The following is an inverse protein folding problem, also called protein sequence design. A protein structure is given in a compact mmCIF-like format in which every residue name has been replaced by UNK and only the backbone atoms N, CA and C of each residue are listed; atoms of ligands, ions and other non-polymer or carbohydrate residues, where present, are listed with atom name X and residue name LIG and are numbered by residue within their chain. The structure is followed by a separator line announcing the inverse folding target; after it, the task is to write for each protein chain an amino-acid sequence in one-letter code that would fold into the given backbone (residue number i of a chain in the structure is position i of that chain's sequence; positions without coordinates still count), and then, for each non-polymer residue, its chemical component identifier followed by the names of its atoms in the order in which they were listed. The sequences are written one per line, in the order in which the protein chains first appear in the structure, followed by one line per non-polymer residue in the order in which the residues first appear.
data_IF_190448073742
#
_entry.id   IF_190448073742
#
_cell.length_a   1.000
_cell.length_b   1.000
_cell.length_c   1.000
_cell.angle_alpha   90.00
_cell.angle_beta   90.00
_cell.angle_gamma   90.00
#
_symmetry.space_group_name_H-M   'P 1'
#
loop_
_entity.id
_entity.type
_entity.pdbx_description
1 polymer ?
#
# COMPACT_ATOMS: atom_id res chain seq x y z
N UNK A 1 0.18 -15.35 8.60
CA UNK A 1 -0.11 -13.91 9.45
C UNK A 1 -0.76 -12.92 8.84
N UNK A 2 -1.20 -11.66 9.01
CA UNK A 2 -1.91 -10.75 8.20
C UNK A 2 -1.02 -8.95 7.91
N UNK A 3 -1.28 -8.86 6.50
CA UNK A 3 -0.55 -7.49 6.35
C UNK A 3 -1.71 -6.38 6.16
N UNK A 4 -1.43 -5.79 6.78
CA UNK A 4 -2.38 -4.42 6.60
C UNK A 4 -2.16 -3.07 5.37
N UNK A 5 -2.93 -3.58 4.03
CA UNK A 5 -2.76 -2.66 2.94
C UNK A 5 -3.32 -1.79 3.20
N UNK A 6 -2.87 -0.39 2.63
CA UNK A 6 -3.77 0.61 2.28
C UNK A 6 -3.76 1.46 0.75
N UNK A 7 -4.52 1.25 0.02
CA UNK A 7 -4.75 1.84 -1.68
C UNK A 7 -4.55 3.19 -1.57
N UNK A 8 -3.83 3.55 -1.45
CA UNK A 8 -3.29 4.60 -2.38
C UNK A 8 -4.53 5.52 -3.04
N UNK A 9 -5.18 6.94 -2.27
CA UNK A 9 -6.23 7.24 -3.05
C UNK A 9 -7.53 6.82 -1.85
N UNK A 10 -7.90 6.03 -1.36
CA UNK A 10 -8.64 5.01 -0.73
C UNK A 10 -8.80 5.49 0.70
N UNK A 11 -7.43 5.10 1.45
CA UNK A 11 -7.03 5.32 2.40
C UNK A 11 -7.29 4.24 4.07
N UNK A 12 -8.19 3.59 3.52
CA UNK A 12 -8.80 2.07 4.24
C UNK A 12 -8.10 0.90 4.68
N UNK A 13 -7.57 0.61 5.57
CA UNK A 13 -6.62 -0.27 5.62
C UNK A 13 -7.53 -1.56 5.73
N UNK A 14 -7.22 -3.10 5.07
CA UNK A 14 -7.78 -3.92 5.04
C UNK A 14 -6.41 -5.04 4.76
N UNK A 15 -6.77 -5.93 5.71
CA UNK A 15 -5.98 -7.47 6.43
C UNK A 15 -5.89 -7.94 4.71
N UNK A 16 -5.04 -8.57 4.48
CA UNK A 16 -4.54 -10.12 3.47
C UNK A 16 -3.60 -10.73 4.32
N UNK A 17 -4.15 -11.97 4.01
CA UNK A 17 -3.50 -13.01 4.89
C UNK A 17 -2.54 -13.30 3.77
N UNK A 18 -1.03 -13.81 4.79
CA UNK A 18 0.02 -14.22 4.06
C UNK A 18 0.61 -15.28 5.11
N UNK A 19 1.60 -16.10 4.25
CA UNK A 19 2.28 -17.23 4.67
C UNK A 19 3.76 -16.86 4.52
N UNK A 20 4.76 -17.51 5.20
CA UNK A 20 5.87 -17.52 4.85
C UNK A 20 6.32 -18.11 3.12
N UNK A 21 5.71 -18.81 2.30
CA UNK A 21 5.80 -19.23 0.96
C UNK A 21 5.23 -18.25 -0.05
N UNK A 22 4.45 -17.54 0.70
CA UNK A 22 3.60 -15.81 -0.18
C UNK A 22 4.87 -15.50 -1.66
N UNK A 23 4.21 -15.49 -2.43
CA UNK A 23 5.38 -14.69 -3.72
C UNK A 23 4.69 -13.23 -4.07
N UNK A 24 5.38 -12.33 -4.30
CA UNK A 24 5.49 -11.08 -4.48
C UNK A 24 4.48 -11.31 -5.22
N UNK A 25 3.83 -12.25 -6.72
CA UNK A 25 2.65 -11.94 -7.59
C UNK A 25 1.73 -12.52 -6.87
N UNK A 26 1.74 -13.67 -5.89
CA UNK A 26 0.53 -13.94 -5.03
C UNK A 26 -0.19 -13.08 -3.97
N UNK A 27 0.86 -12.28 -3.45
CA UNK A 27 0.62 -11.19 -2.79
C UNK A 27 -0.18 -9.82 -3.52
N UNK A 28 0.21 -9.79 -4.68
CA UNK A 28 -0.46 -8.68 -5.55
C UNK A 28 -1.48 -9.05 -5.96
N UNK A 29 -2.15 -10.89 -5.95
CA UNK A 29 -2.98 -11.28 -6.31
C UNK A 29 -3.95 -10.98 -5.32
N UNK A 30 -3.87 -11.37 -4.46
CA UNK A 30 -4.46 -11.41 -2.78
C UNK A 30 -4.78 -9.70 -2.83
N UNK A 31 -4.14 -8.97 -2.92
CA UNK A 31 -4.79 -7.67 -2.52
C UNK A 31 -5.94 -6.84 -4.08
N UNK A 32 -5.67 -7.54 -5.27
CA UNK A 32 -6.76 -6.72 -6.15
C UNK A 32 -7.90 -8.23 -5.87
N UNK A 33 -8.09 -9.18 -5.05
CA UNK A 33 -9.20 -9.77 -5.04
C UNK A 33 -10.06 -9.49 -3.84
N UNK A 34 -9.56 -8.72 -3.58
CA UNK A 34 -9.92 -8.25 -2.00
C UNK A 34 -10.66 -6.49 -2.27
N UNK A 35 -9.71 -6.32 -2.79
CA UNK A 35 -10.13 -5.01 -3.70
C UNK A 35 -10.46 -4.78 -5.07
N UNK A 36 -11.69 -5.38 -5.92
CA UNK A 36 -11.61 -5.65 -7.46
C UNK A 36 -12.33 -4.08 -8.22
N UNK A 37 -13.15 -3.68 -6.97
CA UNK A 37 -13.89 -2.52 -7.86
C UNK A 37 -12.82 -1.59 -7.86
N UNK A 38 -11.87 -1.46 -6.58
CA UNK A 38 -11.04 -0.13 -6.71
C UNK A 38 -9.78 -0.40 -7.46
N UNK A 39 -8.99 -1.98 -7.21
CA UNK A 39 -7.94 -1.99 -8.36
C UNK A 39 -8.58 -2.57 -9.59
N UNK A 40 -8.40 -1.93 -10.58
CA UNK A 40 -9.12 -2.16 -12.11
C UNK A 40 -7.91 -2.81 -12.90
N UNK A 41 -6.48 -2.36 -12.96
CA UNK A 41 -5.62 -2.97 -13.95
C UNK A 41 -5.30 -4.34 -13.30
N UNK A 42 -4.32 -4.95 -14.20
CA UNK A 42 -4.02 -6.51 -13.78
C UNK A 42 -3.12 -5.93 -12.34
N UNK A 43 -3.21 -7.35 -11.78
CA UNK A 43 -1.83 -7.39 -10.65
C UNK A 43 -0.75 -7.36 -10.49
N UNK A 44 0.12 -7.78 -11.39
CA UNK A 44 1.22 -7.54 -12.02
C UNK A 44 1.62 -6.06 -12.15
N UNK A 45 0.37 -4.94 -12.08
CA UNK A 45 0.75 -3.58 -12.48
C UNK A 45 0.57 -2.65 -10.49
N UNK A 46 0.23 -3.71 -10.05
CA UNK A 46 0.14 -3.04 -8.93
C UNK A 46 1.91 -2.58 -8.21
N UNK A 47 2.21 -1.70 -7.47
CA UNK A 47 3.24 -1.24 -6.91
C UNK A 47 2.89 -1.38 -5.24
N UNK A 48 3.86 -2.05 -4.68
CA UNK A 48 3.95 -2.11 -3.47
C UNK A 48 5.33 -1.56 -2.94
N UNK A 49 4.76 -0.65 -1.64
CA UNK A 49 5.97 -0.36 -0.80
C UNK A 49 5.45 -0.14 0.82
N UNK A 50 7.01 -0.47 1.67
CA UNK A 50 6.74 -0.40 2.68
C UNK A 50 6.07 0.38 3.30
N UNK A 51 5.18 0.90 4.34
CA UNK A 51 4.55 1.86 5.25
C UNK A 51 5.36 1.96 6.44
N UNK A 52 6.49 2.18 6.44
CA UNK A 52 7.36 3.26 7.41
C UNK A 52 7.85 4.60 7.16
N UNK A 53 8.10 5.15 8.08
CA UNK A 53 8.22 6.41 8.31
C UNK A 53 9.41 6.69 9.17
N UNK A 54 10.25 7.24 9.02
CA UNK A 54 11.38 7.36 9.74
C UNK A 54 12.17 6.51 10.12
N UNK A 55 11.97 5.08 9.24
CA UNK A 55 12.37 3.42 9.89
C UNK A 55 11.68 3.07 10.37
N UNK A 56 10.17 3.52 11.07
CA UNK A 56 9.28 2.97 11.79
C UNK A 56 7.80 2.61 11.43
N UNK A 57 7.46 1.77 11.47
CA UNK A 57 6.08 1.03 11.13
C UNK A 57 4.97 2.11 11.53
N UNK A 58 3.94 2.39 10.11
CA UNK A 58 2.90 3.41 10.50
C UNK A 58 2.09 2.33 11.14
N UNK A 59 1.54 3.89 12.32
CA UNK A 59 0.16 2.98 13.04
C UNK A 59 -1.42 3.38 12.69
N UNK A 60 -2.06 2.31 12.68
CA UNK A 60 -3.45 2.93 12.37
C UNK A 60 -4.11 3.56 14.12
N UNK A 61 -4.27 4.41 14.08
CA UNK A 61 -5.03 5.34 14.76
C UNK A 61 -5.98 5.80 14.65
N UNK A 62 -7.29 6.23 15.31
CA UNK A 62 -8.18 6.74 15.39
C UNK A 62 -7.97 8.01 14.34
N UNK A 63 -7.19 8.97 14.80
CA UNK A 63 -6.72 10.16 14.26
C UNK A 63 -5.80 10.26 12.47
N UNK A 64 -5.50 8.75 12.07
CA UNK A 64 -5.05 8.62 10.37
C UNK A 64 -6.59 8.11 10.01
N UNK A 65 -7.59 8.32 10.76
CA UNK A 65 -9.11 7.69 9.61
C UNK A 65 -10.15 8.53 9.76
N UNK A 66 -10.26 9.45 10.89
CA UNK A 66 -11.26 10.59 11.08
C UNK A 66 -11.07 11.57 9.82
N UNK A 67 -9.67 12.02 9.60
CA UNK A 67 -9.97 13.34 8.91
C UNK A 67 -10.16 13.16 7.51
N UNK A 68 -10.34 11.85 6.79
CA UNK A 68 -10.42 11.83 5.65
C UNK A 68 -9.87 11.60 4.27
N UNK A 69 -8.89 10.62 4.87
CA UNK A 69 -7.43 10.43 3.72
C UNK A 69 -6.28 10.47 4.74
N UNK A 70 -5.79 9.22 4.69
CA UNK A 70 -3.77 9.10 5.04
C UNK A 70 -3.45 10.11 3.85
N UNK A 71 -3.38 11.39 4.35
CA UNK A 71 -3.23 12.59 3.31
C UNK A 71 -2.07 11.94 1.94
N UNK A 72 -2.58 11.97 0.64
CA UNK A 72 -2.28 11.57 -0.32
C UNK A 72 -0.77 11.92 -0.91
N UNK A 73 -0.34 13.27 -0.03
CA UNK A 73 0.95 13.72 -0.65
C UNK A 73 1.60 13.41 0.62
N UNK A 74 1.21 12.65 2.14
CA UNK A 74 2.15 12.31 2.78
C UNK A 74 2.57 10.68 2.53
N UNK A 75 1.55 9.91 1.99
CA UNK A 75 1.65 8.48 0.93
C UNK A 75 2.43 8.23 0.24
N UNK A 76 2.31 9.76 -0.75
CA UNK A 76 2.71 9.98 -1.66
C UNK A 76 4.66 10.35 -1.42
N UNK A 77 5.02 11.07 -0.38
CA UNK A 77 5.91 11.45 -0.15
C UNK A 77 6.57 10.04 0.57
N UNK A 78 6.01 9.33 1.41
CA UNK A 78 6.49 7.80 2.13
C UNK A 78 6.53 6.92 0.67
N UNK A 79 6.03 6.92 -0.31
CA UNK A 79 6.14 5.93 -1.11
C UNK A 79 7.65 6.30 -2.32
N UNK A 80 7.47 7.57 -2.19
CA UNK A 80 8.98 8.74 -2.70
C UNK A 80 10.19 8.56 -2.09
N UNK A 81 10.26 8.52 -0.32
CA UNK A 81 11.17 8.12 0.28
C UNK A 81 11.38 6.57 0.87
N UNK A 82 10.91 5.88 0.50
CA UNK A 82 10.75 4.47 0.36
C UNK A 82 11.51 3.78 -0.68
N UNK A 83 12.93 3.95 -0.77
CA UNK A 83 14.44 3.53 -1.39
C UNK A 83 13.65 1.77 -1.27
N UNK A 84 12.67 1.12 -1.78
CA UNK A 84 13.23 0.05 -2.28
C UNK A 84 11.46 -0.59 -2.36
N UNK A 85 11.33 -0.60 -3.55
CA UNK A 85 9.80 -1.58 -4.32
C UNK A 85 10.45 -2.71 -3.20
N UNK A 86 9.60 -3.39 -3.33
CA UNK A 86 9.42 -5.03 -2.86
C UNK A 86 9.56 -5.65 -3.60
N UNK A 87 11.16 -5.78 -3.94
CA UNK A 87 11.69 -6.74 -5.10
C UNK A 87 12.35 -7.88 -4.71
N UNK A 88 11.05 -8.97 -5.12
CA UNK A 88 11.48 -10.27 -5.31
C UNK A 88 12.18 -11.25 -3.43
N UNK A 89 11.56 -10.14 -2.52
CA UNK A 89 12.74 -10.69 -1.52
C UNK A 89 11.25 -11.31 -0.53
N UNK A 90 11.82 -12.19 0.24
CA UNK A 90 10.77 -13.24 1.44
C UNK A 90 9.89 -12.04 1.86
N UNK A 91 9.03 -11.98 2.27
CA UNK A 91 7.98 -11.01 2.85
C UNK A 91 9.03 -11.34 5.05
N UNK A 92 8.92 -11.94 4.90
CA UNK A 92 9.81 -12.31 6.71
C UNK A 92 11.11 -11.49 6.43
N UNK A 93 11.96 -11.50 5.66
CA UNK A 93 13.21 -10.75 5.57
C UNK A 93 12.69 -9.43 5.47
N UNK A 94 11.26 -8.47 5.30
CA UNK A 94 10.87 -6.98 5.44
C UNK A 94 11.28 -6.98 7.20
N UNK A 95 11.02 -7.90 7.47
CA UNK A 95 10.84 -7.36 9.15
C UNK A 95 9.84 -7.02 9.55
N UNK A 96 8.20 -7.58 9.16
CA UNK A 96 6.87 -6.79 9.76
C UNK A 96 6.85 -6.76 10.94
N UNK A 97 6.10 -5.94 11.46
CA UNK A 97 5.75 -6.02 12.80
C UNK A 97 4.80 -7.15 13.33
N UNK A 98 4.81 -7.90 14.62
CA UNK A 98 4.47 -8.55 15.50
C UNK A 98 3.19 -7.94 16.00
N UNK A 99 2.81 -6.73 15.76
CA UNK A 99 1.61 -6.41 16.23
C UNK A 99 0.59 -6.04 15.84
N UNK A 100 -0.46 -5.90 15.74
CA UNK A 100 -1.89 -5.95 15.26
C UNK A 100 -1.95 -3.79 15.17
N UNK A 101 -2.37 -3.47 13.96
CA UNK A 101 -2.51 -2.23 14.38
C UNK A 101 -1.74 -1.20 13.71
N UNK A 102 -0.89 -2.19 12.57
CA UNK A 102 -0.15 -1.30 12.03
C UNK A 102 -0.43 -1.33 10.44
N UNK A 103 0.15 -0.28 9.79
CA UNK A 103 -0.21 -0.55 8.46
C UNK A 103 1.20 -1.04 7.90
N UNK A 104 1.35 -1.78 7.12
CA UNK A 104 2.83 -2.87 6.30
C UNK A 104 3.12 -2.58 4.93
N UNK A 105 1.81 -2.52 3.82
CA UNK A 105 1.86 -2.07 2.68
C UNK A 105 1.18 -0.90 1.90
N UNK A 106 1.54 -0.08 1.53
CA UNK A 106 1.10 0.91 1.14
C UNK A 106 0.54 0.49 -0.86
N UNK A 107 -0.32 0.56 -1.49
CA UNK A 107 -0.59 0.14 -2.89
C UNK A 107 -0.66 0.81 -3.75
N UNK A 108 0.19 0.94 -4.44
CA UNK A 108 -0.47 1.88 -5.75
C UNK A 108 -0.92 1.01 -6.75
N UNK A 109 -1.87 1.75 -7.69
CA UNK A 109 -2.82 0.73 -8.83
C UNK A 109 -2.78 1.22 -9.74
N UNK A 110 -1.25 1.62 -10.22
CA UNK A 110 -0.47 2.32 -11.51
C UNK A 110 -1.42 1.75 -12.79
N UNK A 111 -2.49 2.58 -12.93
CA UNK A 111 -2.61 3.46 -14.46
C UNK A 111 -2.51 4.44 -13.58
N UNK A 112 -1.88 5.10 -13.79
CA UNK A 112 -1.44 7.19 -13.52
C UNK A 112 -3.01 7.63 -13.45
N UNK A 113 -3.18 7.89 -12.15
CA UNK A 113 -4.22 9.47 -12.26
C UNK A 113 -3.27 10.70 -12.57
N UNK A 114 -1.76 10.59 -12.72
CA UNK A 114 -1.27 11.60 -13.68
C UNK A 114 -1.66 11.70 -14.67
N UNK A 115 -2.79 11.93 -14.86
CA UNK A 115 -3.48 12.38 -16.28
C UNK A 115 -5.06 13.40 -16.03
N UNK A 116 -5.47 14.32 -15.00
CA UNK A 116 -6.22 14.39 -15.08
C UNK A 116 -6.27 16.32 -13.96
N UNK A 117 -4.62 16.21 -14.12
CA UNK A 117 -4.67 17.91 -13.70
C UNK A 117 -3.39 18.75 -15.51
N UNK A 118 -3.61 18.16 -16.29
CA UNK A 118 -3.25 18.68 -17.10
C UNK A 118 -4.16 19.28 -18.54
N UNK A 119 -5.41 19.49 -18.15
CA UNK A 119 -5.74 20.11 -19.48
C UNK A 119 -7.36 20.71 -18.71
N UNK A 120 -7.09 21.98 -18.15
CA UNK A 120 -8.39 22.91 -18.21
C UNK A 120 -7.52 24.42 -17.56
N UNK A 121 -6.70 24.95 -18.12
CA UNK A 121 -6.27 26.39 -18.06
C UNK A 121 -6.48 26.82 -19.77
N UNK A 122 -7.93 27.60 -19.66
CA UNK A 122 -8.92 28.00 -20.73
C UNK A 122 -8.69 29.85 -20.74
#
# INVERSE_FOLDING_TARGET
MWLYCVILGVGEPFPVEVDEALTLGQLKDNIKEKNPKTIRCDASGLNLFLAKEDGKWMKVTADNFTNNILDLDRLQRMANDANKTIALMQLTALGFPTENGFIHILVDNAKSQIDALDIYDH
#
